data_IF_363491086071
#
_entry.id   IF_363491086071
#
_cell.length_a   1.000
_cell.length_b   1.000
_cell.length_c   1.000
_cell.angle_alpha   90.00
_cell.angle_beta   90.00
_cell.angle_gamma   90.00
#
_symmetry.space_group_name_H-M   'P 1'
#
loop_
_entity.id
_entity.type
_entity.pdbx_description
1 polymer ?
#
# COMPACT_ATOMS: atom_id res chain seq x y z
N UNK A 1 8.56 -3.19 -40.80
CA UNK A 1 8.27 -1.72 -41.35
C UNK A 1 7.12 -1.04 -40.12
N UNK A 2 8.06 -0.01 -39.05
CA UNK A 2 7.61 0.38 -37.80
C UNK A 2 6.43 1.32 -38.72
N UNK A 3 5.21 1.24 -37.95
CA UNK A 3 4.02 3.04 -37.96
C UNK A 3 4.22 3.40 -37.20
N UNK A 4 4.53 4.58 -37.25
CA UNK A 4 4.48 5.93 -36.64
C UNK A 4 3.47 5.83 -35.82
N UNK A 5 3.44 5.24 -34.21
CA UNK A 5 2.37 5.08 -33.12
C UNK A 5 2.09 7.16 -32.35
N UNK A 6 1.11 7.01 -32.74
CA UNK A 6 0.88 8.62 -31.97
C UNK A 6 -0.27 8.30 -31.01
N UNK A 7 -0.22 7.68 -30.35
CA UNK A 7 -1.12 7.26 -28.98
C UNK A 7 -1.76 8.72 -28.25
N UNK A 8 -2.44 8.77 -28.29
CA UNK A 8 -3.44 9.49 -26.75
C UNK A 8 -3.76 9.43 -25.94
N UNK A 9 -3.59 9.48 -24.28
CA UNK A 9 -3.96 8.67 -23.27
C UNK A 9 -5.40 8.82 -23.63
N UNK A 10 -6.32 8.22 -22.46
CA UNK A 10 -7.63 8.65 -22.37
C UNK A 10 -7.62 9.99 -21.74
N UNK A 11 -8.48 11.40 -21.67
CA UNK A 11 -8.86 12.05 -20.83
C UNK A 11 -9.09 12.20 -19.36
N UNK A 12 -8.40 12.50 -18.29
CA UNK A 12 -7.97 12.57 -17.19
C UNK A 12 -9.23 12.89 -16.48
N UNK A 13 -10.33 12.02 -15.99
CA UNK A 13 -11.45 12.67 -15.12
C UNK A 13 -11.22 12.36 -12.99
N UNK A 14 -11.93 13.19 -12.22
CA UNK A 14 -11.85 13.14 -11.11
C UNK A 14 -12.32 12.03 -10.47
N UNK A 15 -11.50 11.24 -10.06
CA UNK A 15 -12.33 9.64 -9.62
C UNK A 15 -13.46 10.02 -8.24
N UNK A 16 -14.72 9.37 -8.52
CA UNK A 16 -15.52 9.77 -7.37
C UNK A 16 -15.50 10.09 -5.87
N UNK A 17 -15.94 10.72 -4.90
CA UNK A 17 -15.96 10.01 -3.80
C UNK A 17 -17.06 9.30 -3.38
N UNK A 18 -16.66 8.18 -2.79
CA UNK A 18 -17.74 7.11 -2.22
C UNK A 18 -18.21 7.55 -0.70
N UNK A 19 -19.98 7.32 -0.75
CA UNK A 19 -20.80 7.63 0.05
C UNK A 19 -20.13 6.84 1.96
N UNK A 20 -19.90 5.75 1.97
CA UNK A 20 -19.56 5.01 2.94
C UNK A 20 -20.93 4.92 3.93
N UNK A 21 -22.08 5.07 3.54
CA UNK A 21 -23.33 5.18 4.58
C UNK A 21 -23.80 3.91 5.13
N UNK A 22 -24.33 3.59 6.32
CA UNK A 22 -24.74 2.38 6.47
C UNK A 22 -25.25 1.51 5.60
N UNK A 23 -25.28 -0.24 5.62
CA UNK A 23 -25.11 -0.37 4.60
C UNK A 23 -24.55 -0.84 2.99
N UNK A 24 -23.74 0.25 2.95
CA UNK A 24 -23.29 -0.06 1.84
C UNK A 24 -21.99 -1.06 1.29
N UNK A 25 -21.98 -1.04 0.04
CA UNK A 25 -21.21 -2.31 -0.08
C UNK A 25 -19.82 -1.79 -0.09
N UNK A 26 -19.15 -0.62 -0.49
CA UNK A 26 -17.96 -0.10 0.10
C UNK A 26 -17.62 0.03 1.28
N UNK A 27 -18.66 0.22 2.35
CA UNK A 27 -18.23 0.46 4.01
C UNK A 27 -18.31 -1.25 3.99
N UNK A 28 -18.69 -2.06 3.73
CA UNK A 28 -18.49 -3.55 4.23
C UNK A 28 -17.02 -3.98 3.74
N UNK A 29 -16.79 -3.30 2.69
CA UNK A 29 -15.32 -3.61 1.90
C UNK A 29 -14.39 -2.80 2.93
N UNK A 30 -14.78 -2.40 3.51
CA UNK A 30 -13.74 -1.41 3.78
C UNK A 30 -13.32 -1.42 5.34
N UNK A 31 -14.76 -2.30 6.41
CA UNK A 31 -14.88 -2.87 7.46
C UNK A 31 -14.15 -4.35 7.40
N UNK A 32 -14.08 -4.97 6.45
CA UNK A 32 -13.78 -6.48 6.06
C UNK A 32 -12.16 -6.38 6.30
N UNK A 33 -11.43 -5.05 4.93
CA UNK A 33 -9.97 -4.52 5.07
C UNK A 33 -9.55 -4.17 6.26
N UNK A 34 -10.16 -3.48 7.19
CA UNK A 34 -9.67 -3.12 8.22
C UNK A 34 -9.46 -4.30 9.54
N UNK A 35 -10.34 -5.02 9.27
CA UNK A 35 -9.95 -6.38 10.28
C UNK A 35 -9.26 -7.18 9.69
N UNK A 36 -9.25 -7.42 8.42
CA UNK A 36 -7.87 -8.21 7.90
C UNK A 36 -6.16 -7.27 8.45
N UNK A 37 -6.34 -6.14 8.23
CA UNK A 37 -5.11 -5.59 8.46
C UNK A 37 -4.92 -6.02 10.16
N UNK A 38 -5.78 -5.71 10.41
CA UNK A 38 -5.73 -5.62 12.30
C UNK A 38 -5.09 -7.27 12.39
N UNK A 39 -5.54 -7.84 11.55
CA UNK A 39 -5.25 -9.62 11.95
C UNK A 39 -3.63 -10.12 11.45
N UNK A 40 -3.29 -9.13 10.97
CA UNK A 40 -2.28 -9.73 10.09
C UNK A 40 -0.65 -8.48 10.30
N UNK A 41 0.13 -9.21 10.65
CA UNK A 41 1.78 -8.41 11.07
C UNK A 41 2.34 -8.58 9.80
N UNK A 42 2.21 -7.95 8.95
CA UNK A 42 3.10 -7.93 7.87
C UNK A 42 5.02 -7.82 7.68
N UNK A 43 5.85 -8.51 6.79
CA UNK A 43 6.64 -7.30 6.01
C UNK A 43 6.93 -6.75 5.01
N UNK A 44 7.65 -5.97 5.06
CA UNK A 44 7.74 -4.61 4.23
C UNK A 44 8.66 -4.47 3.69
N UNK A 45 9.58 -5.14 2.84
CA UNK A 45 10.55 -4.93 2.25
C UNK A 45 10.54 -4.07 1.19
N UNK A 46 11.99 -3.36 1.23
CA UNK A 46 12.60 -2.41 -0.04
C UNK A 46 12.47 -2.93 -1.35
N UNK A 47 11.72 -2.13 -2.06
CA UNK A 47 11.73 -3.24 -3.11
C UNK A 47 12.59 -1.90 -4.83
N UNK A 48 13.94 -2.71 -4.46
CA UNK A 48 15.08 -2.07 -5.59
C UNK A 48 14.58 -3.03 -7.01
N UNK A 49 14.83 -2.28 -8.34
CA UNK A 49 14.74 -2.56 -9.45
C UNK A 49 14.14 -3.82 -9.60
N UNK A 50 12.78 -3.65 -8.71
CA UNK A 50 11.73 -4.72 -9.16
C UNK A 50 11.27 -5.80 -8.05
N UNK A 51 12.68 -6.04 -7.38
CA UNK A 51 13.07 -7.17 -6.48
C UNK A 51 12.71 -6.47 -4.78
N UNK A 52 12.11 -7.30 -4.19
CA UNK A 52 11.86 -7.42 -3.07
C UNK A 52 13.43 -7.84 -2.06
N UNK A 53 13.83 -6.95 -1.38
CA UNK A 53 15.00 -6.74 -0.57
C UNK A 53 14.66 -6.53 0.78
N UNK A 54 15.30 -7.76 1.81
CA UNK A 54 15.13 -7.33 3.41
C UNK A 54 16.61 -7.30 3.57
N UNK A 55 16.34 -6.58 4.90
CA UNK A 55 17.71 -6.35 6.19
C UNK A 55 17.25 -6.58 7.23
N UNK A 56 18.34 -6.89 7.80
CA UNK A 56 18.62 -7.17 9.40
C UNK A 56 18.34 -6.14 10.29
N UNK A 57 18.22 -4.43 9.61
CA UNK A 57 18.22 -3.43 10.29
C UNK A 57 16.48 -3.08 10.01
N UNK A 58 15.55 -4.13 11.30
CA UNK A 58 13.84 -3.27 10.71
C UNK A 58 13.28 -2.24 11.73
N UNK A 59 12.43 -1.95 11.24
CA UNK A 59 11.51 -0.94 12.25
C UNK A 59 9.76 -0.93 12.28
N UNK A 60 9.38 -1.09 13.08
CA UNK A 60 7.73 -1.10 13.41
C UNK A 60 7.13 -0.07 12.55
N UNK A 61 6.17 -0.34 11.93
CA UNK A 61 5.09 0.34 11.65
C UNK A 61 3.85 0.57 12.30
N UNK A 62 3.46 1.44 13.23
CA UNK A 62 2.33 1.07 14.46
C UNK A 62 0.54 1.95 13.43
N UNK A 63 0.08 1.55 14.32
CA UNK A 63 -1.17 2.74 14.39
C UNK A 63 -1.29 3.39 14.86
N UNK A 64 -1.61 4.97 14.57
CA UNK A 64 -1.08 6.00 15.35
C UNK A 64 -1.97 6.27 16.59
N UNK A 65 -3.35 5.93 16.18
CA UNK A 65 -4.51 6.08 16.97
C UNK A 65 -4.52 5.05 18.26
N UNK A 66 -3.36 3.84 18.06
CA UNK A 66 -3.32 2.50 18.60
C UNK A 66 -1.79 1.99 18.77
N UNK A 67 -0.92 2.64 19.29
CA UNK A 67 0.36 2.77 19.21
C UNK A 67 1.06 0.97 19.67
N UNK A 68 0.11 0.48 20.66
CA UNK A 68 0.62 -0.80 21.20
C UNK A 68 0.45 -1.91 20.07
N UNK A 69 -0.31 -1.22 18.87
CA UNK A 69 -1.09 -2.35 17.70
C UNK A 69 0.14 -2.07 16.45
N UNK A 70 1.14 -3.23 16.15
CA UNK A 70 2.06 -3.24 14.93
C UNK A 70 1.01 -3.69 13.87
N UNK A 71 1.53 -3.21 12.78
CA UNK A 71 0.91 -3.61 11.52
C UNK A 71 2.00 -4.10 10.82
N UNK A 72 3.23 -3.71 10.85
CA UNK A 72 4.13 -4.82 10.13
C UNK A 72 5.58 -4.28 10.36
N UNK A 73 6.65 -5.00 10.08
CA UNK A 73 8.05 -4.55 10.51
C UNK A 73 8.73 -4.28 9.16
N UNK A 74 8.91 -3.31 9.01
CA UNK A 74 9.72 -2.86 7.73
C UNK A 74 11.33 -2.71 7.65
N UNK A 75 11.59 -3.37 6.49
CA UNK A 75 13.39 -3.26 6.43
C UNK A 75 13.34 -1.55 6.14
N UNK A 76 14.47 -1.45 7.05
CA UNK A 76 15.45 -0.29 7.28
C UNK A 76 16.48 -0.09 6.09
N UNK A 77 16.50 1.06 4.96
CA UNK A 77 17.36 1.36 3.93
C UNK A 77 18.36 2.02 4.44
N UNK A 78 19.80 1.68 4.27
CA UNK A 78 21.29 1.80 4.76
C UNK A 78 21.58 2.95 3.35
N UNK A 79 23.01 3.14 3.00
CA UNK A 79 23.85 3.81 1.98
C UNK A 79 24.15 2.85 1.10
N UNK A 80 24.30 2.04 1.58
CA UNK A 80 24.17 0.82 0.39
C UNK A 80 22.86 -0.02 -0.30
N UNK A 81 21.88 0.69 -0.15
CA UNK A 81 20.89 0.57 -0.94
C UNK A 81 20.19 2.07 -1.92
N UNK A 82 20.78 2.78 -2.31
CA UNK A 82 21.01 3.95 -2.84
C UNK A 82 21.39 3.86 -3.61
#
# INVERSE_FOLDING_TARGET
MSAPGIFRPPAPVNEPVRGYVPGSPERAALQERLRQMQAERIAVPLVIDGADVTTDETFEAVLPHRKSHVLADVSKGGAEHV
#
